data_IF_331347561916
#
_entry.id   IF_331347561916
#
_cell.length_a   1.000
_cell.length_b   1.000
_cell.length_c   1.000
_cell.angle_alpha   90.00
_cell.angle_beta   90.00
_cell.angle_gamma   90.00
#
_symmetry.space_group_name_H-M   'P 1'
#
loop_
_entity.id
_entity.type
_entity.pdbx_description
1 polymer ?
#
# COMPACT_ATOMS: atom_id res chain seq x y z
N UNK A 1 6.00 8.35 -16.05
CA UNK A 1 4.52 9.24 -15.46
C UNK A 1 5.22 8.87 -14.11
N UNK A 2 5.54 10.18 -13.02
CA UNK A 2 5.83 9.63 -11.93
C UNK A 2 4.37 9.72 -10.61
N UNK A 3 4.51 8.98 -9.62
CA UNK A 3 3.49 8.81 -8.64
C UNK A 3 4.47 9.07 -7.20
N UNK A 4 4.00 9.68 -6.29
CA UNK A 4 4.27 9.46 -5.20
C UNK A 4 3.32 8.61 -4.42
N UNK A 5 3.54 7.50 -3.80
CA UNK A 5 2.41 7.08 -2.68
C UNK A 5 2.54 6.62 -1.58
N UNK A 6 1.78 7.09 -1.21
CA UNK A 6 1.69 7.25 0.74
C UNK A 6 0.79 6.47 1.61
N UNK A 7 1.23 5.61 1.93
CA UNK A 7 -0.02 4.55 2.87
C UNK A 7 0.12 5.11 4.30
N UNK A 8 -0.98 4.86 4.66
CA UNK A 8 -1.02 4.89 6.11
C UNK A 8 -1.57 3.72 6.91
N UNK A 9 -0.83 3.11 7.88
CA UNK A 9 -1.13 2.01 8.68
C UNK A 9 -2.49 2.24 9.65
N UNK A 10 -3.70 1.45 9.88
CA UNK A 10 -4.20 1.57 10.79
C UNK A 10 -3.49 1.60 12.44
N UNK A 11 -4.53 1.27 13.71
CA UNK A 11 -4.18 1.22 14.87
C UNK A 11 -4.04 0.20 15.59
N UNK A 12 -4.40 -0.88 14.79
CA UNK A 12 -5.29 -2.28 15.13
C UNK A 12 -4.03 -3.74 15.37
N UNK A 13 -3.24 -3.08 14.95
CA UNK A 13 -1.88 -4.30 15.21
C UNK A 13 -0.89 -3.58 15.60
N UNK A 14 0.29 -4.56 16.11
CA UNK A 14 1.19 -4.44 16.62
C UNK A 14 2.56 -3.54 15.76
N UNK A 15 2.69 -4.84 14.99
CA UNK A 15 3.64 -4.63 13.74
C UNK A 15 4.17 -5.31 13.07
N UNK A 16 4.15 -5.37 11.75
CA UNK A 16 4.32 -6.36 10.52
C UNK A 16 5.46 -5.91 9.85
N UNK A 17 5.96 -6.55 8.97
CA UNK A 17 7.08 -6.86 8.20
C UNK A 17 6.67 -7.86 7.34
N UNK A 18 6.63 -7.22 5.46
CA UNK A 18 6.45 -8.41 4.39
C UNK A 18 6.46 -7.02 3.65
N UNK A 19 6.55 -7.85 2.03
CA UNK A 19 6.39 -7.57 1.30
C UNK A 19 4.70 -6.52 0.45
N UNK A 20 5.26 -5.44 0.34
CA UNK A 20 3.81 -4.61 0.43
C UNK A 20 3.93 -4.62 -1.43
N UNK A 21 2.88 -5.18 -2.03
CA UNK A 21 2.21 -4.80 -3.21
C UNK A 21 1.17 -3.82 -3.56
N UNK A 22 1.85 -2.43 -4.28
CA UNK A 22 0.11 -1.59 -4.83
C UNK A 22 -0.45 -1.64 -5.92
N UNK A 23 -1.18 -1.96 -6.06
CA UNK A 23 -2.02 -2.09 -7.65
C UNK A 23 -2.98 -1.22 -8.03
N UNK A 24 -2.52 -0.17 -8.75
CA UNK A 24 -3.13 1.08 -9.11
C UNK A 24 -4.15 0.87 -10.38
N UNK A 25 -5.13 1.04 -9.74
CA UNK A 25 -6.21 1.12 -11.06
C UNK A 25 -6.47 2.22 -11.74
N UNK A 26 -6.22 2.78 -13.02
CA UNK A 26 -6.26 4.02 -13.70
C UNK A 26 -7.69 3.58 -14.64
N UNK A 27 -8.06 5.06 -15.07
CA UNK A 27 -8.98 4.96 -16.39
C UNK A 27 -8.69 4.17 -17.38
N UNK A 28 -6.80 4.09 -17.49
CA UNK A 28 -6.78 3.60 -18.80
C UNK A 28 -6.27 2.16 -18.52
N UNK A 29 -5.49 1.68 -17.43
CA UNK A 29 -5.15 0.86 -17.50
C UNK A 29 -4.60 0.35 -15.85
N UNK A 30 -4.79 -0.92 -15.86
CA UNK A 30 -3.90 -1.32 -13.98
C UNK A 30 -2.73 -1.52 -14.23
N UNK A 31 -2.07 -1.66 -13.52
CA UNK A 31 -0.53 -1.18 -12.65
C UNK A 31 -0.59 -2.01 -11.71
N UNK A 32 0.73 -2.93 -11.42
CA UNK A 32 0.98 -3.05 -10.06
C UNK A 32 2.42 -2.93 -9.78
N UNK A 33 3.01 -2.67 -8.56
CA UNK A 33 4.62 -1.90 -8.65
C UNK A 33 4.56 -2.41 -7.22
N UNK A 34 6.00 -3.36 -7.42
CA UNK A 34 6.48 -3.13 -5.14
C UNK A 34 6.27 -1.82 -4.61
N UNK A 35 5.68 -1.71 -3.61
CA UNK A 35 5.98 -0.63 -2.46
C UNK A 35 6.93 -0.46 -1.58
N UNK A 36 6.89 -2.14 -1.56
CA UNK A 36 8.36 -2.40 -0.39
C UNK A 36 8.59 -3.82 -0.25
N UNK A 37 10.11 -3.85 -0.12
CA UNK A 37 10.14 -5.53 -0.82
C UNK A 37 10.43 -6.37 0.90
N UNK A 38 9.74 -5.64 1.71
CA UNK A 38 9.74 -6.46 3.57
C UNK A 38 11.24 -5.89 4.09
N UNK A 39 11.09 -4.51 3.70
CA UNK A 39 12.48 -4.22 4.78
C UNK A 39 11.96 -3.08 5.62
N UNK A 40 10.58 -2.41 5.34
CA UNK A 40 10.23 -1.29 6.23
C UNK A 40 9.19 -2.44 7.43
N UNK A 41 9.19 -2.23 8.70
CA UNK A 41 8.37 -2.38 9.76
C UNK A 41 7.59 -1.21 10.05
N UNK A 42 6.29 -2.18 9.62
CA UNK A 42 5.00 -1.27 9.69
C UNK A 42 4.63 -1.24 10.69
N UNK A 43 4.36 0.15 11.79
CA UNK A 43 3.99 0.05 12.93
C UNK A 43 2.56 0.77 12.63
N UNK A 44 1.46 1.01 14.15
CA UNK A 44 0.36 1.49 14.17
C UNK A 44 0.64 2.80 13.63
N UNK A 45 -0.50 3.05 12.75
CA UNK A 45 -0.39 4.79 12.76
C UNK A 45 0.64 5.28 11.70
N UNK A 46 1.83 4.44 11.42
CA UNK A 46 2.87 4.65 10.55
C UNK A 46 2.36 4.87 9.03
N UNK A 47 3.86 6.03 8.75
CA UNK A 47 3.00 7.00 7.62
C UNK A 47 4.35 6.31 6.10
N UNK A 48 4.08 5.60 5.45
CA UNK A 48 5.48 5.62 4.56
C UNK A 48 5.42 5.76 3.08
N UNK A 49 6.26 6.67 2.79
CA UNK A 49 5.70 7.49 1.29
C UNK A 49 7.01 7.06 0.34
N UNK A 50 6.97 6.47 -0.85
CA UNK A 50 7.31 5.94 -1.50
C UNK A 50 7.19 6.80 -3.30
N UNK A 51 8.06 6.80 -4.21
CA UNK A 51 8.22 7.22 -5.36
C UNK A 51 8.27 6.04 -5.91
N UNK A 52 7.51 5.89 -7.09
CA UNK A 52 7.59 5.03 -8.21
C UNK A 52 7.32 5.60 -9.65
N UNK A 53 8.33 5.26 -10.14
CA UNK A 53 8.38 5.88 -11.71
C UNK A 53 7.22 4.59 -12.51
N UNK A 54 6.62 4.81 -13.38
CA UNK A 54 5.58 4.04 -13.75
C UNK A 54 6.11 4.26 -15.38
N UNK A 55 6.27 3.66 -16.31
CA UNK A 55 6.48 3.57 -17.70
C UNK A 55 5.47 3.46 -18.38
N UNK A 56 4.06 3.54 -18.38
CA UNK A 56 2.90 3.93 -18.79
C UNK A 56 2.14 4.84 -18.16
N UNK A 57 0.89 5.17 -19.21
CA UNK A 57 0.06 6.45 -18.84
C UNK A 57 -1.38 5.68 -18.23
N UNK A 58 -1.69 5.38 -16.84
CA UNK A 58 -2.79 4.84 -16.18
C UNK A 58 -4.18 6.04 -16.59
N UNK A 59 -3.38 7.05 -16.81
CA UNK A 59 -5.07 7.97 -16.22
C UNK A 59 -5.05 8.13 -14.93
N UNK A 60 -6.83 8.63 -14.76
CA UNK A 60 -6.65 9.07 -13.35
C UNK A 60 -7.10 8.31 -12.89
N UNK A 61 -6.27 7.82 -11.44
CA UNK A 61 -6.55 6.82 -10.01
C UNK A 61 -8.24 6.83 -10.18
N UNK A 62 -8.42 5.54 -9.90
CA UNK A 62 -9.76 5.62 -9.19
C UNK A 62 -10.18 4.65 -8.04
N UNK A 63 -8.77 3.70 -8.13
CA UNK A 63 -8.84 2.87 -6.99
C UNK A 63 -7.31 2.16 -6.55
N UNK A 64 -7.04 2.13 -5.23
CA UNK A 64 -5.71 1.61 -5.06
C UNK A 64 -6.14 -0.34 -4.03
N UNK A 65 -5.74 -0.92 -4.94
CA UNK A 65 -5.31 -1.95 -3.94
C UNK A 65 -4.05 -2.32 -3.47
N UNK A 66 -4.20 -2.89 -1.81
CA UNK A 66 -2.81 -3.30 -1.28
C UNK A 66 -3.03 -4.95 -1.13
N UNK A 67 -1.89 -5.29 -1.50
CA UNK A 67 -1.56 -6.91 -1.16
C UNK A 67 -0.19 -6.91 -0.37
N UNK A 68 -0.11 -7.54 0.89
CA UNK A 68 0.63 -8.03 1.84
C UNK A 68 1.51 -9.48 2.28
N UNK A 69 2.57 -9.80 1.77
CA UNK A 69 2.70 -11.01 2.31
C UNK A 69 4.27 -10.43 3.36
N UNK A 70 3.57 -11.41 4.10
CA UNK A 70 4.36 -11.85 5.47
C UNK A 70 5.67 -12.63 5.15
N UNK A 71 7.15 -12.18 5.16
CA UNK A 71 8.23 -12.58 4.69
C UNK A 71 8.61 -13.72 5.70
N UNK A 72 8.39 -15.54 5.48
CA UNK A 72 8.64 -15.93 6.70
C UNK A 72 9.36 -16.41 6.52
N UNK A 73 10.40 -16.65 7.79
CA UNK A 73 11.64 -16.95 8.23
C UNK A 73 11.62 -17.34 9.64
N UNK A 74 12.33 -17.89 10.52
CA UNK A 74 12.07 -18.14 11.71
C UNK A 74 11.98 -16.58 12.78
N UNK A 75 12.83 -15.86 12.17
CA UNK A 75 12.85 -14.77 13.28
C UNK A 75 11.70 -13.63 12.97
N UNK A 76 10.96 -13.71 11.50
CA UNK A 76 10.43 -12.65 11.07
C UNK A 76 8.94 -13.85 11.73
N UNK A 77 8.66 -14.43 11.82
CA UNK A 77 8.13 -15.23 12.19
C UNK A 77 7.31 -15.24 13.43
N UNK A 78 8.35 -15.02 14.68
CA UNK A 78 8.22 -14.75 16.09
C UNK A 78 8.25 -12.91 16.45
N UNK A 79 8.67 -12.50 15.69
CA UNK A 79 8.66 -10.72 15.81
C UNK A 79 7.86 -10.03 15.43
N UNK A 80 7.00 -10.57 14.29
CA UNK A 80 6.28 -9.59 13.74
C UNK A 80 4.70 -10.60 13.50
N UNK A 81 3.88 -9.45 13.11
CA UNK A 81 2.31 -9.75 13.38
C UNK A 81 1.74 -10.30 12.20
N UNK A 82 1.20 -11.50 11.87
CA UNK A 82 0.79 -11.73 10.51
C UNK A 82 -0.55 -11.13 9.66
N UNK A 83 -0.81 -10.12 10.96
CA UNK A 83 -2.18 -9.12 10.48
C UNK A 83 -1.39 -7.94 10.49
N UNK A 84 -2.10 -6.75 9.21
CA UNK A 84 -1.84 -5.97 8.80
C UNK A 84 -3.23 -5.22 8.69
N UNK A 85 -3.13 -3.51 8.42
CA UNK A 85 -3.79 -2.83 8.46
C UNK A 85 -3.42 -1.70 7.55
N UNK A 86 -3.52 -1.45 6.37
CA UNK A 86 -3.78 0.43 5.83
C UNK A 86 -5.38 0.84 5.83
N UNK A 87 -5.04 1.80 5.89
CA UNK A 87 -6.50 2.77 6.18
C UNK A 87 -6.45 3.58 5.29
N UNK A 88 -5.55 4.10 4.47
CA UNK A 88 -5.68 5.18 3.82
C UNK A 88 -4.26 5.12 2.64
N UNK A 89 -4.50 5.13 1.47
CA UNK A 89 -3.48 5.35 0.63
C UNK A 89 -3.54 6.92 -0.04
N UNK A 90 -2.90 7.91 -0.41
CA UNK A 90 -2.53 9.07 -1.07
C UNK A 90 -1.40 8.69 -2.06
N UNK A 91 -1.94 9.13 -3.47
CA UNK A 91 -1.43 9.25 -4.97
C UNK A 91 -1.05 10.80 -5.29
N UNK A 92 -0.31 10.83 -5.41
CA UNK A 92 0.01 12.11 -5.89
C UNK A 92 0.86 12.12 -7.47
N UNK A 93 0.05 12.31 -8.76
CA UNK A 93 0.35 12.12 -9.49
C UNK A 93 1.34 13.43 -9.64
N UNK A 94 2.65 13.36 -9.87
CA UNK A 94 3.69 14.22 -10.36
C UNK A 94 3.47 15.14 -11.56
N UNK A 95 2.87 14.81 -12.80
CA UNK A 95 2.99 15.46 -13.91
C UNK A 95 1.95 16.34 -13.97
N UNK A 96 0.60 15.83 -13.11
CA UNK A 96 -0.56 16.22 -13.13
C UNK A 96 -0.57 17.16 -11.95
N UNK A 97 0.19 17.48 -11.04
CA UNK A 97 0.68 17.76 -9.70
C UNK A 97 -1.10 17.46 -8.51
N UNK A 98 -1.78 16.31 -9.09
CA UNK A 98 -2.67 16.32 -8.60
C UNK A 98 -2.78 14.88 -7.67
N UNK A 99 -3.19 15.13 -6.21
CA UNK A 99 -3.40 14.39 -5.07
C UNK A 99 -4.80 13.88 -5.02
N UNK A 100 -4.61 12.46 -4.82
CA UNK A 100 -6.11 11.63 -4.62
C UNK A 100 -6.14 10.74 -3.35
N UNK A 101 -7.08 10.44 -2.73
CA UNK A 101 -7.07 9.71 -1.39
C UNK A 101 -7.57 9.00 -1.60
N UNK A 102 -7.70 7.34 -0.90
CA UNK A 102 -8.73 6.50 -0.92
C UNK A 102 -8.13 5.87 0.44
N UNK A 103 -9.43 5.57 1.15
CA UNK A 103 -9.84 5.20 2.24
C UNK A 103 -10.14 3.22 2.11
N UNK A 104 -9.51 2.43 2.92
CA UNK A 104 -10.37 1.23 3.18
C UNK A 104 -11.25 0.93 4.17
N UNK A 105 -12.29 0.25 3.94
CA UNK A 105 -13.27 -0.69 5.22
C UNK A 105 -12.42 -0.93 6.34
N UNK A 106 -12.69 -0.54 7.06
CA UNK A 106 -11.89 -0.80 8.46
C UNK A 106 -12.03 -2.16 8.83
N UNK A 107 -10.92 -3.28 8.05
CA UNK A 107 -10.88 -4.55 8.54
C UNK A 107 -9.49 -4.94 8.83
N UNK A 108 -9.16 -4.92 9.62
CA UNK A 108 -7.83 -5.75 9.83
C UNK A 108 -7.56 -7.59 8.75
N UNK A 109 -6.34 -7.22 8.61
CA UNK A 109 -6.23 -8.49 6.89
C UNK A 109 -5.23 -9.73 7.94
N UNK A 110 -5.43 -10.52 7.08
CA UNK A 110 -4.49 -11.64 7.65
C UNK A 110 -3.22 -11.57 6.47
N UNK A 111 -1.72 -12.16 6.79
CA UNK A 111 -1.14 -12.33 5.22
C UNK A 111 -1.77 -12.92 4.20
N UNK A 112 -1.25 -12.65 3.36
CA UNK A 112 -1.71 -13.04 1.98
C UNK A 112 -3.13 -12.26 1.57
N UNK A 113 -3.50 -11.83 2.25
CA UNK A 113 -4.37 -10.78 1.68
C UNK A 113 -4.25 -9.55 1.03
N UNK A 114 -5.58 -9.27 0.24
CA UNK A 114 -5.26 -8.24 -0.59
C UNK A 114 -6.86 -7.46 -0.06
N UNK A 115 -6.21 -5.39 -0.01
CA UNK A 115 -6.91 -4.61 0.65
C UNK A 115 -7.19 -4.09 -0.29
N UNK A 116 -8.85 -3.17 -0.55
CA UNK A 116 -9.40 -2.62 -1.67
C UNK A 116 -9.32 -1.05 -0.98
N UNK A 117 -8.65 -0.16 -1.03
CA UNK A 117 -8.77 1.24 -0.89
C UNK A 117 -9.53 2.59 -2.15
N UNK A 118 -10.87 2.80 -1.57
CA UNK A 118 -11.72 3.33 -2.57
C UNK A 118 -11.35 4.78 -2.31
N UNK A 119 -11.76 5.53 -3.45
CA UNK A 119 -11.88 6.94 -3.08
C UNK A 119 -12.61 7.08 -1.84
N UNK A 120 -12.37 8.30 -1.06
CA UNK A 120 -12.82 9.06 -0.52
C UNK A 120 -12.70 10.68 -0.69
#
# INVERSE_FOLDING_TARGET
>A
NHYQITLQSGSDYAQTRGVVTVTLVGTLQTVSVTFDDGDTTFTRNSVVTRFIPLTVNIGEVKQVDVDFKKKANLLTTLLYSPSWKFTKATVLDADSQQSRTFCASNSIDATDSKVRLASC
#
